data_IF_555391685388
#
_entry.id   IF_555391685388
#
_cell.length_a   1.000
_cell.length_b   1.000
_cell.length_c   1.000
_cell.angle_alpha   90.00
_cell.angle_beta   90.00
_cell.angle_gamma   90.00
#
_symmetry.space_group_name_H-M   'P 1'
#
loop_
_entity.id
_entity.type
_entity.pdbx_description
1 polymer ?
#
# COMPACT_ATOMS: atom_id res chain seq x y z
N UNK A 1 -23.84 20.20 4.46
CA UNK A 1 -24.21 18.98 5.16
C UNK A 1 -23.32 18.57 6.33
N UNK A 2 -24.20 18.58 7.20
CA UNK A 2 -23.29 17.94 8.46
C UNK A 2 -23.20 16.61 8.79
N UNK A 3 -21.97 16.03 9.61
CA UNK A 3 -22.26 14.48 10.05
C UNK A 3 -23.86 13.81 10.22
N UNK A 4 -24.48 14.21 11.42
CA UNK A 4 -25.83 13.91 11.59
C UNK A 4 -26.95 14.11 10.38
N UNK A 5 -26.88 14.68 9.63
CA UNK A 5 -27.80 14.89 8.50
C UNK A 5 -27.03 14.16 7.15
N UNK A 6 -25.81 13.86 6.91
CA UNK A 6 -25.59 12.87 5.78
C UNK A 6 -25.48 11.33 6.63
N UNK A 7 -25.49 11.30 7.44
CA UNK A 7 -26.07 9.62 8.00
C UNK A 7 -27.34 9.37 8.43
N UNK A 8 -28.04 10.71 8.64
CA UNK A 8 -30.08 10.30 8.09
C UNK A 8 -30.10 10.05 7.04
N UNK A 9 -29.61 10.83 5.98
CA UNK A 9 -29.79 11.25 4.62
C UNK A 9 -29.42 9.65 4.23
N UNK A 10 -28.01 9.15 3.87
CA UNK A 10 -27.50 7.73 4.15
C UNK A 10 -28.67 6.82 4.42
N UNK A 11 -29.24 6.58 5.00
CA UNK A 11 -30.00 5.83 5.75
C UNK A 11 -31.79 5.60 5.08
N UNK A 12 -31.80 7.53 5.04
CA UNK A 12 -33.18 7.02 4.00
C UNK A 12 -33.04 6.72 2.83
N UNK A 13 -31.59 6.42 2.28
CA UNK A 13 -31.53 5.63 0.91
C UNK A 13 -31.39 4.33 1.25
N UNK A 14 -31.36 3.43 2.39
CA UNK A 14 -31.77 2.35 2.71
C UNK A 14 -30.42 2.06 3.21
N UNK A 15 -29.28 2.86 3.53
CA UNK A 15 -27.99 2.20 3.84
C UNK A 15 -28.14 2.06 5.47
N UNK A 16 -27.40 0.89 6.04
CA UNK A 16 -27.13 1.07 7.24
C UNK A 16 -25.79 1.84 7.62
N UNK A 17 -25.56 2.47 8.43
CA UNK A 17 -24.24 3.00 9.09
C UNK A 17 -24.13 2.81 10.25
N UNK A 18 -22.37 2.90 10.79
CA UNK A 18 -21.94 2.47 12.09
C UNK A 18 -20.99 3.16 11.71
N UNK A 19 -21.35 3.62 13.11
CA UNK A 19 -20.13 5.19 13.37
C UNK A 19 -19.01 4.60 14.73
N UNK A 20 -18.85 3.43 14.87
CA UNK A 20 -18.58 2.96 16.56
C UNK A 20 -17.78 1.80 15.87
N UNK A 21 -17.17 1.19 14.98
CA UNK A 21 -16.77 -0.24 14.90
C UNK A 21 -14.85 0.16 14.49
N UNK A 22 -14.51 -1.22 14.02
CA UNK A 22 -13.40 -1.04 14.21
C UNK A 22 -12.87 -1.25 12.25
N UNK A 23 -13.71 -0.88 12.06
CA UNK A 23 -13.88 -0.90 10.03
C UNK A 23 -12.91 -1.98 9.55
N UNK A 24 -12.54 -2.74 10.15
CA UNK A 24 -11.31 -3.61 9.86
C UNK A 24 -10.16 -3.07 9.50
N UNK A 25 -9.72 -2.13 10.71
CA UNK A 25 -8.36 -1.88 10.39
C UNK A 25 -8.48 0.00 9.60
N UNK A 26 -9.73 -0.08 8.83
CA UNK A 26 -9.63 1.18 7.90
C UNK A 26 -10.03 2.25 8.45
N UNK A 27 -10.50 3.70 8.26
CA UNK A 27 -10.99 4.51 8.41
C UNK A 27 -12.29 4.63 8.32
N UNK A 28 -12.41 4.08 6.63
CA UNK A 28 -14.07 3.51 6.94
C UNK A 28 -14.27 2.38 5.82
N UNK A 29 -15.17 1.96 5.46
CA UNK A 29 -15.52 0.73 4.65
C UNK A 29 -17.02 0.72 3.98
N UNK A 30 -17.40 0.81 2.98
CA UNK A 30 -18.53 0.18 2.02
C UNK A 30 -18.35 -0.84 2.25
N UNK A 31 -19.69 -1.92 2.06
CA UNK A 31 -19.88 -3.27 2.10
C UNK A 31 -21.90 -3.56 1.87
N UNK A 32 -21.93 -4.41 1.04
CA UNK A 32 -23.40 -5.07 0.77
C UNK A 32 -24.51 -3.98 1.34
N UNK A 33 -24.83 -2.64 0.98
CA UNK A 33 -25.52 -1.79 1.28
C UNK A 33 -25.02 -0.75 2.91
N UNK A 34 -23.96 -1.20 3.52
CA UNK A 34 -23.15 -0.99 4.74
C UNK A 34 -22.15 0.07 4.44
N UNK A 35 -22.34 1.14 5.42
CA UNK A 35 -20.99 2.15 5.47
C UNK A 35 -20.28 1.69 6.81
N UNK A 36 -19.64 1.47 7.88
CA UNK A 36 -18.85 1.41 9.05
C UNK A 36 -17.73 2.54 8.85
N UNK A 37 -17.94 3.87 9.68
CA UNK A 37 -16.68 4.38 9.71
C UNK A 37 -15.91 3.50 11.69
N UNK A 38 -14.39 4.22 11.40
CA UNK A 38 -14.11 3.81 12.52
C UNK A 38 -14.08 4.34 14.25
N UNK A 39 -14.09 3.90 15.13
CA UNK A 39 -14.16 4.56 16.34
C UNK A 39 -13.24 6.08 16.75
N UNK A 40 -11.87 5.26 16.03
CA UNK A 40 -10.77 6.08 16.56
C UNK A 40 -10.35 7.17 14.97
N UNK A 41 -11.69 7.39 14.62
CA UNK A 41 -10.86 8.42 13.06
C UNK A 41 -11.31 9.60 14.23
N UNK A 42 -9.92 10.40 13.68
CA UNK A 42 -10.35 11.90 13.54
C UNK A 42 -11.34 12.13 13.30
N UNK A 43 -11.97 13.36 14.26
CA UNK A 43 -13.50 13.81 13.91
C UNK A 43 -12.92 14.64 12.41
N UNK A 44 -12.45 15.49 12.53
CA UNK A 44 -12.46 16.43 10.96
C UNK A 44 -12.36 15.09 9.92
N UNK A 45 -12.30 13.69 10.18
CA UNK A 45 -12.12 13.35 8.54
C UNK A 45 -13.29 11.96 8.71
N UNK A 46 -14.07 12.73 9.44
CA UNK A 46 -15.37 11.49 9.54
C UNK A 46 -16.39 11.65 8.51
N UNK A 47 -16.62 13.31 8.19
CA UNK A 47 -17.37 13.87 6.78
C UNK A 47 -16.73 13.21 5.84
N UNK A 48 -15.40 13.35 5.39
CA UNK A 48 -14.67 12.95 4.08
C UNK A 48 -14.92 11.19 3.76
N UNK A 49 -14.60 10.64 5.07
CA UNK A 49 -14.99 9.10 4.95
C UNK A 49 -15.99 8.71 4.73
N UNK A 50 -16.78 9.48 5.65
CA UNK A 50 -18.75 8.97 4.89
C UNK A 50 -18.82 9.18 3.12
N UNK A 51 -18.24 10.43 2.71
CA UNK A 51 -18.62 10.52 1.18
C UNK A 51 -17.54 9.50 0.53
N UNK A 52 -16.64 9.34 1.02
CA UNK A 52 -15.75 8.39 0.71
C UNK A 52 -16.03 7.06 0.11
N UNK A 53 -16.96 6.49 1.27
CA UNK A 53 -17.52 5.13 1.21
C UNK A 53 -19.06 5.79 0.33
N UNK A 54 -19.66 6.37 0.39
CA UNK A 54 -21.05 6.93 -0.14
C UNK A 54 -20.33 7.20 -1.39
N UNK A 55 -19.43 7.32 -2.31
CA UNK A 55 -18.84 6.91 -3.62
C UNK A 55 -19.00 5.88 -4.04
N UNK A 56 -18.55 4.96 -3.59
CA UNK A 56 -18.20 3.24 -3.25
C UNK A 56 -19.70 2.87 -3.43
N UNK A 57 -20.20 3.01 -2.41
CA UNK A 57 -22.18 2.86 -2.59
C UNK A 57 -22.53 3.27 -3.91
N UNK A 58 -22.34 3.96 -4.75
CA UNK A 58 -22.70 4.93 -6.14
C UNK A 58 -22.48 4.10 -6.82
N UNK A 59 -21.13 3.85 -7.16
CA UNK A 59 -20.23 3.22 -8.20
C UNK A 59 -20.71 1.72 -8.05
N UNK A 60 -20.94 1.68 -6.81
CA UNK A 60 -21.54 -0.23 -6.77
C UNK A 60 -22.92 -0.06 -7.42
N UNK A 61 -24.12 0.81 -7.53
CA UNK A 61 -24.76 0.63 -7.93
C UNK A 61 -24.92 1.17 -10.02
N UNK A 62 -23.80 1.91 -10.57
CA UNK A 62 -23.19 2.16 -11.20
C UNK A 62 -22.65 0.77 -12.53
N UNK A 63 -21.57 0.25 -11.12
CA UNK A 63 -20.91 -1.36 -11.83
C UNK A 63 -20.91 -2.12 -10.51
N UNK A 64 -21.60 -3.23 -10.44
CA UNK A 64 -22.19 -3.87 -9.29
C UNK A 64 -20.87 -5.12 -9.38
N UNK A 65 -20.38 -5.34 -10.45
CA UNK A 65 -19.02 -5.96 -10.07
C UNK A 65 -17.69 -5.45 -9.58
N UNK A 66 -18.35 -3.82 -9.40
CA UNK A 66 -16.77 -3.17 -8.88
C UNK A 66 -15.62 -3.51 -7.72
N UNK A 67 -16.88 -4.73 -6.37
CA UNK A 67 -16.26 -4.84 -5.60
C UNK A 67 -15.04 -5.79 -5.72
N UNK A 68 -15.08 -6.71 -7.10
CA UNK A 68 -14.41 -7.93 -7.57
C UNK A 68 -13.33 -6.68 -8.44
N UNK A 69 -13.91 -6.10 -9.48
CA UNK A 69 -12.60 -5.39 -10.38
C UNK A 69 -11.91 -4.46 -10.60
N UNK A 70 -12.63 -3.75 -9.18
CA UNK A 70 -11.97 -2.19 -8.64
C UNK A 70 -12.57 -0.89 -9.57
N UNK A 71 -13.37 -1.34 -10.80
CA UNK A 71 -14.06 -0.78 -11.50
C UNK A 71 -13.50 -0.28 -12.44
N UNK A 72 -14.20 0.78 -13.50
CA UNK A 72 -13.65 0.86 -14.77
C UNK A 72 -14.11 2.44 -14.69
N UNK A 73 -12.99 3.39 -15.00
CA UNK A 73 -13.15 4.73 -15.42
C UNK A 73 -13.96 5.03 -16.60
N UNK A 74 -14.06 4.80 -17.60
CA UNK A 74 -15.37 4.23 -18.78
C UNK A 74 -16.70 3.92 -18.12
N UNK A 75 -16.64 3.40 -16.78
CA UNK A 75 -18.18 3.41 -16.39
C UNK A 75 -18.39 4.53 -15.52
N UNK A 76 -17.49 4.93 -14.73
CA UNK A 76 -17.76 6.10 -13.56
C UNK A 76 -17.81 7.41 -14.32
N UNK A 77 -17.06 7.76 -15.52
CA UNK A 77 -17.08 8.89 -16.23
C UNK A 77 -17.10 9.10 -17.75
N UNK A 78 -17.18 7.98 -18.56
CA UNK A 78 -17.84 7.95 -19.72
C UNK A 78 -16.77 8.49 -20.53
N UNK A 79 -15.50 8.26 -20.25
CA UNK A 79 -14.55 8.52 -20.42
C UNK A 79 -13.56 7.63 -19.86
N UNK A 80 -11.68 6.65 -20.96
CA UNK A 80 -10.83 6.15 -20.08
C UNK A 80 -9.45 6.77 -20.48
N UNK A 81 -10.03 8.32 -21.07
CA UNK A 81 -8.40 8.78 -21.48
C UNK A 81 -7.39 9.02 -20.25
N UNK A 82 -6.50 8.88 -20.63
CA UNK A 82 -5.12 8.93 -19.84
C UNK A 82 -4.84 10.69 -19.13
N UNK A 83 -5.64 11.61 -19.59
CA UNK A 83 -5.58 12.25 -18.97
C UNK A 83 -6.12 13.14 -17.60
N UNK A 84 -7.36 12.13 -17.62
CA UNK A 84 -8.37 11.88 -17.12
C UNK A 84 -8.14 11.30 -15.57
N UNK A 85 -7.05 9.95 -16.08
CA UNK A 85 -6.73 8.98 -15.14
C UNK A 85 -5.52 9.95 -14.53
N UNK A 86 -4.71 10.24 -14.81
CA UNK A 86 -3.60 11.04 -14.38
C UNK A 86 -3.94 12.37 -13.47
N UNK A 87 -5.20 13.07 -13.56
CA UNK A 87 -5.69 14.08 -13.01
C UNK A 87 -6.37 13.16 -11.62
N UNK A 88 -7.21 12.43 -11.58
CA UNK A 88 -7.29 11.67 -10.71
C UNK A 88 -6.79 11.08 -9.40
N UNK A 89 -5.41 10.88 -10.37
CA UNK A 89 -4.03 10.61 -9.46
C UNK A 89 -3.65 11.83 -9.07
N UNK A 90 -3.74 12.61 -9.41
CA UNK A 90 -3.36 14.06 -8.57
C UNK A 90 -4.38 14.50 -7.26
N UNK A 91 -5.40 14.17 -7.71
CA UNK A 91 -6.64 14.36 -6.01
C UNK A 91 -6.19 13.79 -5.35
N UNK A 92 -6.04 12.07 -6.21
CA UNK A 92 -5.82 11.62 -4.74
C UNK A 92 -4.31 11.62 -3.86
N UNK A 93 -3.39 11.79 -4.61
CA UNK A 93 -2.15 12.66 -3.95
C UNK A 93 -2.31 13.58 -2.86
N UNK A 94 -3.34 14.42 -2.78
CA UNK A 94 -3.82 15.38 -2.76
C UNK A 94 -4.55 15.22 -1.24
N UNK A 95 -5.60 14.63 -1.52
CA UNK A 95 -6.51 13.73 -0.29
C UNK A 95 -5.63 12.95 0.74
N UNK A 96 -4.87 11.69 0.20
CA UNK A 96 -4.16 11.03 0.95
C UNK A 96 -2.58 11.03 0.42
N UNK A 97 -2.04 11.50 0.86
CA UNK A 97 -0.49 11.72 1.17
C UNK A 97 0.27 10.87 0.97
N UNK A 98 -0.44 9.67 1.87
CA UNK A 98 0.15 7.93 1.58
C UNK A 98 0.29 7.40 0.40
N UNK A 99 -0.28 8.11 -0.57
CA UNK A 99 -0.54 7.23 -2.21
C UNK A 99 1.00 7.72 -2.73
N UNK A 100 1.74 8.40 -2.61
CA UNK A 100 2.63 8.74 -2.84
C UNK A 100 4.23 8.12 -2.37
N UNK A 101 3.85 7.04 -0.97
CA UNK A 101 4.75 6.33 -0.64
C UNK A 101 6.02 6.47 -0.37
N UNK A 102 6.11 7.60 -0.06
CA UNK A 102 7.34 8.91 0.21
C UNK A 102 8.67 8.00 1.49
N UNK A 103 7.91 7.64 2.65
CA UNK A 103 8.14 6.71 3.15
C UNK A 103 8.92 5.36 2.97
N UNK A 104 7.98 4.52 2.14
CA UNK A 104 8.53 3.20 1.79
C UNK A 104 9.76 4.01 0.79
N UNK A 105 9.89 4.72 -0.37
CA UNK A 105 10.91 4.78 -1.10
C UNK A 105 12.11 5.48 -0.34
N UNK A 106 11.70 5.96 0.67
CA UNK A 106 13.23 7.17 1.43
C UNK A 106 13.50 5.25 1.83
N UNK A 107 12.93 4.48 2.59
CA UNK A 107 13.45 3.04 2.91
C UNK A 107 13.69 2.09 2.14
N UNK A 108 13.19 1.93 1.09
CA UNK A 108 14.02 1.17 -0.55
C UNK A 108 15.34 2.14 -0.52
N UNK A 109 15.58 3.33 -0.81
CA UNK A 109 16.93 3.84 -0.57
C UNK A 109 17.93 3.64 0.31
N UNK A 110 17.25 3.61 1.83
CA UNK A 110 18.43 3.43 2.75
C UNK A 110 18.76 1.72 2.31
N UNK A 111 18.05 0.66 2.01
CA UNK A 111 18.01 -0.36 1.47
C UNK A 111 19.35 -0.68 0.44
N UNK A 112 18.66 0.35 -0.53
CA UNK A 112 19.65 0.51 -1.51
C UNK A 112 21.55 0.02 -1.46
N UNK A 113 21.39 1.30 -0.38
CA UNK A 113 22.37 2.06 0.10
C UNK A 113 23.55 0.81 0.58
N UNK A 114 22.89 0.38 1.65
CA UNK A 114 23.55 -0.85 2.43
C UNK A 114 23.78 -1.84 1.72
N UNK A 115 22.76 -2.62 0.58
CA UNK A 115 23.13 -3.32 -0.78
C UNK A 115 24.82 -2.92 -1.07
N UNK A 116 25.41 -1.93 -1.64
CA UNK A 116 26.20 -1.36 -2.02
C UNK A 116 27.51 -1.31 -1.25
N UNK A 117 27.11 -0.95 0.23
CA UNK A 117 27.90 -0.87 1.08
C UNK A 117 28.47 -2.39 1.42
N UNK A 118 27.71 -3.22 1.65
CA UNK A 118 28.14 -4.97 1.37
C UNK A 118 28.82 -5.33 0.18
N UNK A 119 28.26 -4.97 -0.91
CA UNK A 119 29.02 -5.27 -2.52
C UNK A 119 30.43 -4.99 -2.74
N UNK A 120 30.33 -3.61 -1.50
CA UNK A 120 31.92 -2.82 -1.98
C UNK A 120 32.69 -3.87 -0.77
N UNK A 121 32.61 -4.29 0.46
CA UNK A 121 33.29 -5.05 1.18
C UNK A 121 33.14 -6.66 0.56
N UNK A 122 32.47 -6.97 -0.20
CA UNK A 122 32.85 -8.46 -0.59
C UNK A 122 33.90 -8.55 -1.61
N UNK A 123 33.49 -6.69 -2.59
CA UNK A 123 34.67 -6.63 -3.85
C UNK A 123 36.27 -6.05 -3.15
N UNK A 124 36.22 -5.69 -2.02
CA UNK A 124 37.78 -5.73 -0.97
C UNK A 124 38.68 -7.26 -1.79
N UNK A 125 37.81 -8.36 -1.64
CA UNK A 125 38.50 -9.37 -1.55
C UNK A 125 38.47 -10.46 -2.88
N UNK A 126 37.03 -10.29 -3.63
CA UNK A 126 36.62 -10.41 -4.60
C UNK A 126 36.00 -9.56 -5.45
N UNK A 127 37.43 -9.01 -6.95
CA UNK A 127 36.93 -7.79 -7.45
C UNK A 127 35.99 -8.13 -8.40
N UNK A 128 35.93 -9.28 -9.13
CA UNK A 128 35.00 -9.74 -9.98
C UNK A 128 33.47 -9.92 -9.61
N UNK A 129 33.36 -10.06 -8.28
CA UNK A 129 31.81 -10.35 -6.89
C UNK A 129 30.70 -9.50 -8.62
N UNK A 130 29.67 -10.09 -8.78
CA UNK A 130 28.61 -9.67 -9.45
C UNK A 130 27.24 -10.35 -8.45
N UNK A 131 26.31 -9.32 -7.96
CA UNK A 131 25.51 -9.54 -7.07
C UNK A 131 24.29 -10.35 -8.01
N UNK A 132 24.15 -10.29 -9.42
CA UNK A 132 23.43 -11.21 -10.76
C UNK A 132 24.05 -12.66 -10.68
N UNK A 133 24.80 -12.80 -10.07
CA UNK A 133 25.33 -14.08 -10.22
C UNK A 133 25.81 -14.97 -9.38
N UNK A 134 26.23 -16.81 -9.70
CA UNK A 134 26.26 -17.33 -8.10
C UNK A 134 27.68 -16.78 -7.76
N UNK A 135 27.61 -17.16 -6.38
CA UNK A 135 29.09 -16.76 -5.42
C UNK A 135 29.48 -18.00 -5.26
N UNK A 136 30.43 -18.59 -5.94
CA UNK A 136 30.85 -19.94 -5.89
C UNK A 136 31.71 -20.50 -4.62
N UNK A 137 32.35 -19.65 -4.65
CA UNK A 137 33.77 -19.64 -3.32
C UNK A 137 32.46 -19.51 -2.08
N UNK A 138 31.55 -18.30 -2.39
CA UNK A 138 30.73 -18.47 -0.72
C UNK A 138 30.12 -20.06 -0.82
N UNK A 139 29.71 -20.57 -1.87
CA UNK A 139 28.70 -21.45 -1.54
C UNK A 139 29.19 -22.73 -1.38
N UNK A 140 30.45 -22.98 -2.09
CA UNK A 140 31.40 -24.34 -0.91
C UNK A 140 31.30 -23.81 0.37
N UNK A 141 31.89 -22.52 1.05
CA UNK A 141 32.28 -22.50 1.93
C UNK A 141 30.89 -22.90 3.46
N UNK A 142 29.23 -22.33 2.50
CA UNK A 142 28.62 -22.43 3.62
C UNK A 142 27.26 -23.67 3.38
N UNK A 143 28.07 -24.78 2.09
CA UNK A 143 27.34 -26.09 1.97
C UNK A 143 26.43 -26.49 3.35
N UNK A 144 27.66 -27.07 4.39
CA UNK A 144 27.81 -27.36 5.44
C UNK A 144 27.35 -26.73 7.07
N UNK A 145 27.28 -25.24 6.52
CA UNK A 145 27.45 -24.57 8.11
C UNK A 145 25.80 -24.09 8.17
N UNK A 146 25.72 -24.06 9.33
CA UNK A 146 24.07 -23.77 9.96
C UNK A 146 24.08 -22.11 9.61
N UNK A 147 24.67 -21.44 8.97
CA UNK A 147 24.91 -20.20 8.52
C UNK A 147 24.23 -19.91 7.24
N UNK A 148 24.12 -21.03 6.27
CA UNK A 148 22.80 -21.20 5.01
C UNK A 148 21.76 -20.42 4.90
N UNK A 149 20.77 -21.27 6.67
CA UNK A 149 19.64 -21.31 7.11
C UNK A 149 19.84 -19.33 7.25
N UNK A 150 20.21 -18.70 7.18
CA UNK A 150 20.81 -17.08 7.13
C UNK A 150 20.23 -16.53 5.80
N UNK A 151 20.81 -17.13 4.91
CA UNK A 151 20.36 -16.68 3.46
C UNK A 151 18.85 -16.72 2.79
N UNK A 152 18.05 -17.54 3.56
CA UNK A 152 17.15 -17.54 3.69
C UNK A 152 15.94 -16.41 4.60
N UNK A 153 16.74 -16.55 5.70
CA UNK A 153 15.66 -16.31 7.26
C UNK A 153 16.87 -15.19 7.85
N UNK A 154 15.88 -13.75 8.12
CA UNK A 154 17.23 -13.06 9.05
C UNK A 154 17.28 -13.32 10.69
N UNK A 155 16.45 -14.28 10.94
CA UNK A 155 17.16 -14.73 12.24
C UNK A 155 16.08 -15.82 12.13
N UNK A 156 16.96 -17.10 12.56
CA UNK A 156 16.00 -18.75 12.82
C UNK A 156 16.53 -19.39 13.86
N UNK A 157 15.66 -20.10 14.92
CA UNK A 157 15.44 -21.23 15.36
C UNK A 157 15.92 -22.00 15.37
N UNK A 158 17.32 -22.85 15.57
CA UNK A 158 17.48 -24.64 15.23
C UNK A 158 17.84 -25.31 16.15
N UNK A 159 16.61 -26.47 16.32
CA UNK A 159 16.76 -27.73 17.07
C UNK A 159 18.05 -28.17 16.85
N UNK A 160 18.64 -29.07 17.71
CA UNK A 160 20.01 -29.85 17.31
C UNK A 160 19.96 -30.39 18.26
N UNK A 161 20.16 -32.13 18.26
CA UNK A 161 20.51 -33.18 19.13
C UNK A 161 19.50 -34.53 18.66
N UNK A 162 19.48 -35.49 19.27
CA UNK A 162 19.11 -36.62 19.25
C UNK A 162 17.44 -36.68 19.74
N UNK A 163 16.90 -37.70 19.57
CA UNK A 163 15.56 -37.77 20.14
C UNK A 163 15.47 -37.49 21.50
N UNK A 164 16.65 -37.89 22.47
CA UNK A 164 16.68 -37.66 24.20
C UNK A 164 17.54 -36.26 24.66
N UNK A 165 18.17 -35.25 23.86
CA UNK A 165 18.39 -34.29 24.21
C UNK A 165 18.27 -33.28 23.04
N UNK A 166 17.51 -32.00 22.59
CA UNK A 166 16.94 -31.32 21.73
C UNK A 166 17.69 -30.01 22.62
N UNK A 167 18.73 -29.66 22.17
CA UNK A 167 19.19 -28.15 22.39
C UNK A 167 18.75 -27.15 21.19
N UNK A 168 18.51 -25.47 21.69
CA UNK A 168 18.24 -25.06 20.63
C UNK A 168 19.09 -23.69 20.57
N UNK A 169 19.54 -23.94 19.27
CA UNK A 169 20.39 -22.75 18.87
C UNK A 169 19.84 -21.78 18.25
N UNK A 170 19.98 -20.27 18.50
CA UNK A 170 19.24 -19.18 17.55
C UNK A 170 20.44 -18.46 16.74
N UNK A 171 20.54 -18.25 15.60
CA UNK A 171 21.27 -17.67 14.67
C UNK A 171 20.76 -16.02 13.80
N UNK A 172 21.28 -15.04 14.46
CA UNK A 172 20.70 -13.87 13.96
C UNK A 172 21.86 -13.54 12.33
N UNK A 173 21.72 -12.94 11.53
CA UNK A 173 22.24 -11.75 10.65
C UNK A 173 23.13 -10.91 11.78
N UNK A 174 22.53 -10.86 12.76
CA UNK A 174 23.32 -9.35 13.68
C UNK A 174 24.08 -9.98 14.47
N UNK A 175 24.39 -11.10 14.77
CA UNK A 175 25.26 -12.13 15.71
C UNK A 175 26.64 -12.98 14.95
N UNK A 176 26.72 -12.67 13.49
CA UNK A 176 27.03 -13.87 12.38
C UNK A 176 28.68 -13.45 12.97
N UNK A 177 29.43 -12.56 13.55
CA UNK A 177 30.49 -12.86 14.07
C UNK A 177 30.43 -13.32 15.54
N UNK A 178 29.58 -13.35 16.17
CA UNK A 178 29.81 -14.34 17.57
C UNK A 178 29.55 -15.72 17.28
N UNK A 179 28.69 -15.98 16.44
CA UNK A 179 27.94 -17.43 16.01
C UNK A 179 29.00 -18.03 15.39
N UNK A 180 29.59 -17.38 14.55
CA UNK A 180 30.36 -18.50 13.12
C UNK A 180 31.76 -17.12 13.26
N UNK A 181 32.97 -17.94 13.86
CA UNK A 181 33.95 -17.12 14.39
C UNK A 181 34.77 -16.78 13.44
N UNK A 182 35.04 -17.79 12.69
CA UNK A 182 35.51 -18.15 11.58
C UNK A 182 35.28 -17.91 10.10
N UNK A 183 34.35 -16.76 10.12
CA UNK A 183 33.50 -16.81 9.14
C UNK A 183 34.19 -15.73 8.50
N UNK A 184 34.88 -15.45 6.83
CA UNK A 184 35.10 -14.58 6.30
C UNK A 184 34.43 -13.21 6.12
N UNK A 185 35.18 -11.94 6.39
CA UNK A 185 34.33 -10.95 6.33
C UNK A 185 33.49 -10.67 4.67
N UNK A 186 34.07 -11.22 4.28
CA UNK A 186 33.40 -11.33 2.87
C UNK A 186 32.45 -12.11 2.77
N UNK A 187 32.45 -12.98 3.29
CA UNK A 187 31.16 -14.32 3.50
C UNK A 187 30.01 -13.45 4.60
N UNK A 188 30.17 -12.89 6.06
CA UNK A 188 29.57 -12.47 6.32
C UNK A 188 28.75 -11.11 5.59
N UNK A 189 29.47 -10.38 4.79
CA UNK A 189 28.90 -9.10 4.01
C UNK A 189 28.03 -10.02 2.42
N UNK A 190 28.78 -10.79 2.32
CA UNK A 190 27.35 -11.90 1.31
C UNK A 190 25.98 -12.28 2.33
N UNK A 191 25.71 -12.73 3.30
CA UNK A 191 24.66 -12.82 4.18
C UNK A 191 24.05 -11.99 4.22
N UNK A 192 24.45 -10.61 5.00
CA UNK A 192 24.09 -9.56 5.10
C UNK A 192 23.35 -8.91 3.93
N UNK A 193 23.96 -8.54 2.43
CA UNK A 193 23.52 -8.64 1.16
C UNK A 193 22.36 -8.86 1.31
N UNK A 194 22.16 -10.43 1.05
CA UNK A 194 21.16 -11.42 0.80
C UNK A 194 20.05 -11.19 1.57
N UNK A 195 20.22 -10.64 2.99
CA UNK A 195 19.33 -10.01 3.78
C UNK A 195 18.68 -8.78 3.20
N UNK A 196 19.41 -7.77 3.03
CA UNK A 196 18.77 -6.63 2.53
C UNK A 196 18.44 -6.66 0.97
N UNK A 197 18.44 -7.88 0.07
CA UNK A 197 17.52 -7.52 -1.44
C UNK A 197 16.55 -7.90 -1.20
N UNK A 198 16.58 -9.17 0.09
CA UNK A 198 15.17 -9.67 0.63
C UNK A 198 14.28 -8.48 0.87
N UNK A 199 15.10 -7.54 1.63
CA UNK A 199 14.13 -6.65 2.11
C UNK A 199 13.38 -5.22 1.06
N UNK A 200 14.45 -5.12 0.16
CA UNK A 200 14.06 -4.57 -0.88
C UNK A 200 12.92 -5.02 -1.52
N UNK A 201 13.27 -6.64 -2.10
CA UNK A 201 12.20 -7.00 -2.45
C UNK A 201 10.74 -6.77 -1.83
N UNK A 202 10.68 -6.89 -0.61
CA UNK A 202 9.55 -7.02 0.62
C UNK A 202 8.97 -5.61 0.09
N UNK A 203 10.23 -4.33 0.25
CA UNK A 203 9.30 -3.10 0.62
C UNK A 203 8.52 -3.00 -1.07
N UNK A 204 9.57 -3.26 -2.79
CA UNK A 204 8.92 -2.96 -3.25
C UNK A 204 7.59 -3.96 -3.94
N UNK A 205 7.36 -4.51 -3.31
CA UNK A 205 6.39 -5.56 -3.05
C UNK A 205 4.54 -4.76 -2.45
N UNK A 206 5.41 -4.20 -1.12
CA UNK A 206 4.49 -3.13 -0.58
C UNK A 206 4.04 -1.83 -1.33
N UNK A 207 5.56 -1.43 -1.97
CA UNK A 207 4.46 0.20 -2.83
C UNK A 207 4.03 -0.46 -4.09
N UNK A 208 4.12 -1.50 -4.80
CA UNK A 208 3.41 -1.66 -5.87
C UNK A 208 1.87 -2.21 -5.22
N UNK A 209 1.85 -3.10 -4.63
CA UNK A 209 0.25 -3.16 -3.44
C UNK A 209 -0.59 -1.38 -3.19
N UNK A 210 0.54 -1.04 -2.92
CA UNK A 210 -0.28 0.63 -2.49
C UNK A 210 -0.42 1.10 -3.59
N UNK A 211 -0.04 1.08 -4.77
CA UNK A 211 0.10 1.60 -6.34
C UNK A 211 -1.26 1.16 -6.83
N UNK A 212 -1.04 -0.39 -6.78
CA UNK A 212 -2.13 -1.35 -7.13
C UNK A 212 -3.92 -0.65 -6.64
N UNK A 213 -3.31 -0.50 -5.28
CA UNK A 213 -4.59 -0.06 -4.59
C UNK A 213 -5.54 1.53 -5.08
N UNK A 214 -4.80 2.60 -4.80
CA UNK A 214 -4.61 4.01 -5.29
C UNK A 214 -5.13 4.16 -6.83
N UNK A 215 -4.54 3.46 -7.56
CA UNK A 215 -4.92 3.23 -8.91
C UNK A 215 -5.66 2.92 -9.62
N UNK A 216 -7.04 2.10 -8.33
CA UNK A 216 -8.06 1.79 -9.36
C UNK A 216 -9.27 2.56 -9.26
N UNK A 217 -10.20 2.91 -9.90
CA UNK A 217 -11.30 3.56 -10.32
C UNK A 217 -11.94 3.62 -9.70
N UNK A 218 -12.62 3.28 -8.79
CA UNK A 218 -13.31 3.20 -7.87
C UNK A 218 -12.91 3.99 -6.67
N UNK A 219 -10.92 4.07 -6.34
CA UNK A 219 -10.67 4.13 -5.44
C UNK A 219 -10.49 6.15 -5.80
N UNK A 220 -10.26 5.78 -7.15
CA UNK A 220 -9.77 7.27 -7.87
C UNK A 220 -10.86 8.42 -7.69
N UNK A 221 -12.55 7.56 -7.88
CA UNK A 221 -13.58 8.01 -7.96
C UNK A 221 -14.09 8.76 -6.55
N UNK A 222 -13.71 7.95 -5.60
CA UNK A 222 -14.18 7.87 -4.26
C UNK A 222 -13.48 9.19 -4.01
N UNK A 223 -11.57 9.27 -3.94
CA UNK A 223 -11.19 10.07 -3.52
C UNK A 223 -11.42 11.67 -3.84
N UNK A 224 -11.66 11.98 -5.52
CA UNK A 224 -12.60 12.69 -6.19
C UNK A 224 -13.69 13.56 -5.41
N UNK A 225 -14.59 12.52 -5.28
CA UNK A 225 -16.05 13.00 -4.04
C UNK A 225 -15.17 13.74 -3.06
N UNK A 226 -14.38 12.82 -2.32
CA UNK A 226 -13.99 13.41 -1.10
C UNK A 226 -12.80 14.55 -1.01
N UNK A 227 -11.78 14.69 -2.19
CA UNK A 227 -11.30 16.19 -2.99
C UNK A 227 -12.46 17.21 -2.69
N UNK A 228 -13.27 17.36 -3.69
CA UNK A 228 -14.20 18.17 -3.71
C UNK A 228 -14.98 18.58 -2.44
N UNK A 229 -15.22 17.67 -1.34
CA UNK A 229 -15.83 18.62 -0.22
C UNK A 229 -14.60 19.11 0.40
N UNK A 230 -13.07 19.20 0.72
CA UNK A 230 -11.82 18.91 1.13
C UNK A 230 -11.70 20.57 1.08
N UNK A 231 -11.82 20.72 -0.32
CA UNK A 231 -11.09 21.93 -1.38
C UNK A 231 -11.57 21.91 -3.00
N UNK A 232 -12.63 22.20 -2.47
CA UNK A 232 -13.00 22.28 -4.26
C UNK A 232 -12.16 22.80 -5.61
N UNK A 233 -11.55 24.43 -4.72
CA UNK A 233 -10.78 24.96 -5.66
C UNK A 233 -9.52 24.36 -5.84
N UNK A 234 -9.06 23.78 -5.09
CA UNK A 234 -7.53 23.02 -5.49
C UNK A 234 -7.83 22.09 -6.58
N UNK A 235 -9.23 21.45 -6.19
CA UNK A 235 -9.40 20.16 -6.67
C UNK A 235 -9.60 20.73 -8.41
N UNK A 236 -9.98 21.57 -8.35
CA UNK A 236 -10.80 22.15 -9.98
C UNK A 236 -9.74 22.70 -10.87
N UNK A 237 -8.12 23.16 -9.58
CA UNK A 237 -7.39 23.44 -10.61
C UNK A 237 -6.41 22.81 -10.89
N UNK A 238 -6.42 21.27 -10.30
CA UNK A 238 -5.09 19.82 -10.53
C UNK A 238 -5.82 19.13 -11.10
N UNK A 239 -7.06 19.03 -11.45
CA UNK A 239 -7.83 18.02 -12.09
C UNK A 239 -9.53 18.84 -13.19
N UNK A 240 -9.28 19.66 -13.90
CA UNK A 240 -9.99 20.73 -14.65
C UNK A 240 -10.99 19.23 -15.29
N UNK A 241 -10.01 18.77 -16.27
CA UNK A 241 -11.27 17.94 -17.23
C UNK A 241 -11.90 16.92 -16.49
N UNK A 242 -11.16 16.45 -15.25
CA UNK A 242 -11.81 15.00 -14.58
C UNK A 242 -13.25 15.84 -13.66
N UNK A 243 -13.20 16.86 -13.31
CA UNK A 243 -14.13 17.98 -12.48
C UNK A 243 -15.09 18.50 -13.52
N UNK A 244 -14.60 19.11 -14.45
CA UNK A 244 -15.88 19.06 -15.77
C UNK A 244 -16.49 18.23 -16.13
N UNK A 245 -15.83 16.92 -16.26
CA UNK A 245 -16.63 15.81 -17.03
C UNK A 245 -17.83 15.23 -15.31
N UNK A 246 -16.68 15.34 -14.03
CA UNK A 246 -18.15 14.84 -13.20
C UNK A 246 -19.23 15.72 -13.17
N UNK A 247 -18.86 16.73 -13.15
CA UNK A 247 -20.35 17.81 -13.22
C UNK A 247 -21.18 17.63 -14.38
N UNK A 248 -20.96 17.37 -15.21
CA UNK A 248 -21.68 17.28 -16.39
C UNK A 248 -22.80 15.94 -16.31
N UNK A 249 -21.95 14.87 -15.63
CA UNK A 249 -22.57 13.73 -15.40
C UNK A 249 -23.75 13.83 -14.48
N UNK A 250 -22.74 14.45 -13.07
CA UNK A 250 -23.69 14.74 -12.37
C UNK A 250 -25.37 15.27 -12.50
N UNK A 251 -25.25 16.81 -12.93
CA UNK A 251 -26.11 17.54 -13.27
C UNK A 251 -26.97 16.32 -14.89
N UNK A 252 -26.46 15.68 -15.27
CA UNK A 252 -27.00 15.04 -15.97
C UNK A 252 -27.59 13.73 -15.44
N UNK A 253 -27.74 13.51 -14.04
CA UNK A 253 -28.54 12.45 -12.86
C UNK A 253 -27.54 11.00 -12.81
N UNK A 254 -26.55 11.15 -13.56
CA UNK A 254 -25.93 10.13 -13.69
C UNK A 254 -25.15 9.23 -12.37
N UNK A 255 -24.79 10.22 -11.40
CA UNK A 255 -24.18 9.78 -10.08
C UNK A 255 -25.94 9.96 -9.07
N UNK A 256 -27.19 9.51 -9.47
CA UNK A 256 -28.04 9.31 -8.89
C UNK A 256 -28.04 10.26 -7.55
N UNK A 257 -27.94 9.87 -6.40
CA UNK A 257 -28.07 10.48 -5.12
C UNK A 257 -26.66 11.18 -4.54
N UNK A 258 -25.81 10.74 -5.18
CA UNK A 258 -24.49 11.89 -5.20
C UNK A 258 -24.68 12.93 -5.67
N UNK A 259 -25.79 13.62 -6.63
CA UNK A 259 -25.80 14.94 -6.86
C UNK A 259 -26.62 15.91 -5.67
N UNK A 260 -27.27 15.63 -5.27
CA UNK A 260 -27.26 16.19 -3.33
C UNK A 260 -26.82 16.20 -2.61
N UNK A 261 -25.91 15.96 -2.59
CA UNK A 261 -24.55 16.03 -1.88
C UNK A 261 -23.17 17.43 -2.52
N UNK A 262 -23.44 17.66 -3.56
CA UNK A 262 -22.52 18.10 -4.47
C UNK A 262 -23.08 19.47 -4.93
N UNK A 263 -24.21 19.72 -5.26
CA UNK A 263 -24.59 20.78 -5.52
C UNK A 263 -25.52 21.07 -4.97
N UNK A 264 -25.23 21.74 -3.81
CA UNK A 264 -25.46 22.48 -2.25
C UNK A 264 -24.95 23.37 -2.14
#
# INVERSE_FOLDING_TARGET
MDKKELIKYFKSLGLTVHTTTKARGHQGFFLKNRIDISKNIPENRVVPTLLHEFAHYIHSKIEPDMNKTGGTLGMLFKDDSRVLFDELIKVTNFVDPNSLCVRLYEHKDRVKSKIKEYENIIKIYYPDFMRSKKFKEFDKYIKKSDARYLLKYDRVKLIQGGFFRKTTKLYSIDNIEKDFTDMPKAFTAYIRLKSYQKKQTRISARINKYKKYYEKPAELFARLVEGLYLDREWVEAIAPNAVERFYKLAEAGYYMELKNLLLL
#
